data_IF_215134905380
#
_entry.id   IF_215134905380
#
_cell.length_a   1.000
_cell.length_b   1.000
_cell.length_c   1.000
_cell.angle_alpha   90.00
_cell.angle_beta   90.00
_cell.angle_gamma   90.00
#
_symmetry.space_group_name_H-M   'P 1'
#
loop_
_entity.id
_entity.type
_entity.pdbx_description
1 polymer ?
#
# COMPACT_ATOMS: atom_id res chain seq x y z
N UNK A 1 -4.41 -45.46 -8.95
CA UNK A 1 -3.16 -44.34 -8.68
C UNK A 1 -3.73 -43.49 -9.33
N UNK A 2 -4.43 -43.08 -10.24
CA UNK A 2 -4.62 -41.69 -11.29
C UNK A 2 -6.12 -40.64 -10.04
N UNK A 3 -6.68 -41.20 -9.17
CA UNK A 3 -7.41 -40.75 -8.45
C UNK A 3 -7.02 -40.23 -7.43
N UNK A 4 -6.05 -39.90 -6.86
CA UNK A 4 -4.77 -38.83 -6.01
C UNK A 4 -4.31 -37.46 -6.82
N UNK A 5 -4.22 -37.91 -8.23
CA UNK A 5 -3.42 -37.26 -8.80
C UNK A 5 -4.47 -36.00 -9.60
N UNK A 6 -5.71 -36.37 -10.37
CA UNK A 6 -6.44 -35.45 -10.14
C UNK A 6 -6.97 -34.75 -9.32
N UNK A 7 -7.31 -35.29 -8.43
CA UNK A 7 -8.11 -33.96 -6.81
C UNK A 7 -6.74 -33.81 -6.34
N UNK A 8 -4.96 -33.50 -6.99
CA UNK A 8 -4.46 -32.74 -6.28
C UNK A 8 -3.93 -31.23 -7.83
N UNK A 9 -4.33 -31.46 -8.84
CA UNK A 9 -4.75 -30.93 -10.03
C UNK A 9 -5.57 -29.81 -9.96
N UNK A 10 -6.83 -30.66 -9.80
CA UNK A 10 -8.10 -29.13 -8.82
C UNK A 10 -7.82 -28.54 -8.15
N UNK A 11 -7.10 -29.34 -6.99
CA UNK A 11 -6.31 -28.07 -5.66
C UNK A 11 -5.34 -26.56 -6.49
N UNK A 12 -5.39 -26.39 -7.38
CA UNK A 12 -4.08 -26.03 -7.75
C UNK A 12 -4.78 -24.84 -9.21
N UNK A 13 -5.81 -24.98 -9.50
CA UNK A 13 -6.47 -24.19 -10.42
C UNK A 13 -7.18 -23.14 -9.94
N UNK A 14 -6.66 -21.53 -10.65
CA UNK A 14 -7.98 -20.71 -10.43
C UNK A 14 -8.94 -20.88 -10.58
N UNK A 15 -9.98 -20.39 -9.98
CA UNK A 15 -11.27 -20.55 -9.93
C UNK A 15 -12.30 -19.36 -10.06
N UNK A 16 -13.46 -19.55 -11.12
CA UNK A 16 -14.06 -18.39 -11.08
C UNK A 16 -14.84 -17.53 -9.69
N UNK A 17 -14.87 -18.82 -8.71
CA UNK A 17 -15.50 -17.88 -7.46
C UNK A 17 -14.18 -17.03 -6.68
N UNK A 18 -12.93 -17.12 -6.97
CA UNK A 18 -11.75 -16.33 -6.29
C UNK A 18 -11.56 -15.31 -7.31
N UNK A 19 -12.05 -15.56 -8.20
CA UNK A 19 -12.44 -14.68 -9.22
C UNK A 19 -13.49 -13.03 -8.92
N UNK A 20 -14.21 -13.67 -8.09
CA UNK A 20 -15.39 -13.25 -7.77
C UNK A 20 -15.59 -12.67 -6.93
N UNK A 21 -15.17 -12.83 -5.73
CA UNK A 21 -14.56 -12.68 -4.30
C UNK A 21 -14.17 -11.53 -4.57
N UNK A 22 -12.97 -12.05 -4.96
CA UNK A 22 -11.82 -10.35 -5.79
C UNK A 22 -12.19 -9.43 -6.11
N UNK A 23 -12.91 -9.53 -7.06
CA UNK A 23 -13.87 -8.71 -7.72
C UNK A 23 -14.80 -7.48 -6.90
N UNK A 24 -15.65 -8.28 -5.94
CA UNK A 24 -16.55 -8.21 -5.00
C UNK A 24 -15.49 -7.14 -3.54
N UNK A 25 -14.92 -7.44 -3.06
CA UNK A 25 -13.70 -6.71 -2.14
C UNK A 25 -12.77 -6.28 -3.04
N UNK A 26 -12.71 -5.69 -4.01
CA UNK A 26 -11.88 -4.37 -4.74
C UNK A 26 -12.65 -2.82 -4.21
N UNK A 27 -13.08 -2.68 -4.45
CA UNK A 27 -14.30 -2.04 -4.09
C UNK A 27 -14.20 -0.83 -2.91
N UNK A 28 -14.46 -2.46 -1.99
CA UNK A 28 -14.05 -2.75 -0.48
C UNK A 28 -12.67 -1.74 -0.28
N UNK A 29 -11.64 -2.34 -0.33
CA UNK A 29 -10.02 -2.55 -0.27
C UNK A 29 -10.31 -0.61 -0.51
N UNK A 30 -10.56 -0.22 -2.06
CA UNK A 30 -10.41 0.84 -2.91
C UNK A 30 -10.82 2.09 -2.04
N UNK A 31 -11.73 1.65 -1.33
CA UNK A 31 -12.30 3.11 -0.10
C UNK A 31 -12.17 3.16 0.61
N UNK A 32 -11.80 1.97 1.44
CA UNK A 32 -10.77 1.87 2.70
C UNK A 32 -9.49 2.89 2.76
N UNK A 33 -9.07 2.37 1.62
CA UNK A 33 -7.07 3.06 1.44
C UNK A 33 -7.61 4.23 1.07
N UNK A 34 -8.34 5.03 -0.04
CA UNK A 34 -8.60 6.43 -0.18
C UNK A 34 -9.40 7.26 0.74
N UNK A 35 -10.37 6.57 1.90
CA UNK A 35 -10.61 7.58 2.97
C UNK A 35 -9.47 7.84 4.35
N UNK A 36 -8.43 6.41 4.47
CA UNK A 36 -7.52 6.45 5.41
C UNK A 36 -6.43 7.23 5.04
N UNK A 37 -5.86 7.36 3.29
CA UNK A 37 -5.05 8.29 2.81
C UNK A 37 -5.20 9.74 2.52
N UNK A 38 -6.41 9.84 1.70
CA UNK A 38 -6.96 11.10 1.05
C UNK A 38 -7.93 11.91 2.55
N UNK A 39 -8.72 11.27 3.20
CA UNK A 39 -9.64 11.67 3.77
C UNK A 39 -9.13 12.28 5.48
N UNK A 40 -8.23 10.87 5.92
CA UNK A 40 -8.04 11.30 7.44
C UNK A 40 -6.50 11.35 7.50
N UNK A 41 -5.49 11.41 5.97
CA UNK A 41 -4.30 11.71 6.28
C UNK A 41 -3.29 11.05 7.34
N UNK A 42 -4.09 10.03 7.68
CA UNK A 42 -3.92 8.75 8.85
C UNK A 42 -2.65 7.81 8.72
N UNK A 43 -2.35 7.24 7.69
CA UNK A 43 -1.62 6.30 7.31
C UNK A 43 -1.72 6.08 5.60
N UNK A 44 -0.29 6.29 5.45
CA UNK A 44 0.26 6.20 4.69
C UNK A 44 0.46 4.58 3.40
N UNK A 45 -0.99 3.79 4.03
CA UNK A 45 -0.92 1.91 3.38
C UNK A 45 -0.06 1.53 2.56
N UNK A 46 -0.67 2.46 1.30
CA UNK A 46 0.02 1.78 -0.31
C UNK A 46 1.53 2.80 -0.08
N UNK A 47 2.22 3.22 0.42
CA UNK A 47 3.81 3.55 0.37
C UNK A 47 4.79 2.73 1.00
N UNK A 48 3.79 1.75 2.05
CA UNK A 48 4.55 0.42 2.95
C UNK A 48 4.88 -0.86 1.92
N UNK A 49 6.11 -1.35 2.04
CA UNK A 49 6.62 -2.28 1.44
C UNK A 49 5.51 -3.52 1.22
N UNK A 50 4.97 -3.49 2.33
CA UNK A 50 4.04 -4.40 2.61
C UNK A 50 2.58 -3.83 2.74
N UNK A 51 1.43 -4.18 2.14
CA UNK A 51 0.36 -3.40 2.02
C UNK A 51 -0.32 -4.17 3.19
N UNK A 52 -0.74 -3.22 4.43
CA UNK A 52 -1.34 -3.40 5.38
C UNK A 52 -2.90 -3.90 5.03
N UNK A 53 -3.66 -3.38 4.01
CA UNK A 53 -5.20 -3.38 3.47
C UNK A 53 -5.50 -4.57 3.64
N UNK A 54 -4.75 -5.49 2.07
CA UNK A 54 -4.87 -6.11 1.80
C UNK A 54 -4.52 -7.45 2.61
N UNK A 55 -3.24 -7.24 3.48
CA UNK A 55 -3.22 -8.00 4.34
C UNK A 55 -4.20 -8.54 5.35
N UNK A 56 -4.96 -7.49 5.60
CA UNK A 56 -5.97 -7.63 6.65
C UNK A 56 -7.04 -7.96 6.27
N UNK A 57 -7.26 -7.67 4.83
CA UNK A 57 -8.73 -8.28 4.34
C UNK A 57 -8.38 -9.90 3.83
N UNK A 58 -6.95 -10.32 3.51
CA UNK A 58 -6.61 -11.79 3.33
C UNK A 58 -6.67 -12.31 4.99
N UNK A 59 -6.62 -11.80 5.85
CA UNK A 59 -6.30 -12.39 7.18
C UNK A 59 -8.09 -12.66 7.64
N UNK A 60 -8.92 -11.80 7.45
CA UNK A 60 -10.21 -12.14 7.43
C UNK A 60 -10.74 -13.27 6.30
N UNK A 61 -10.41 -12.87 5.37
CA UNK A 61 -11.08 -14.00 4.00
C UNK A 61 -10.55 -15.40 4.90
N UNK A 62 -9.48 -15.55 5.13
CA UNK A 62 -8.70 -16.99 6.19
C UNK A 62 -9.18 -17.24 6.95
N UNK A 63 -10.20 -16.13 7.87
CA UNK A 63 -10.53 -16.69 9.45
C UNK A 63 -11.93 -17.21 8.82
N UNK A 64 -12.62 -16.38 7.91
CA UNK A 64 -14.18 -16.88 6.97
C UNK A 64 -13.53 -17.79 6.48
N UNK A 65 -12.76 -18.46 5.77
CA UNK A 65 -12.55 -19.84 5.49
C UNK A 65 -12.34 -21.05 6.57
N UNK A 66 -11.67 -20.45 7.34
CA UNK A 66 -11.21 -21.68 8.24
C UNK A 66 -12.66 -21.92 9.10
N UNK A 67 -13.57 -21.34 9.28
CA UNK A 67 -14.95 -21.38 10.26
C UNK A 67 -15.33 -22.59 8.52
N UNK A 68 -15.75 -21.99 7.81
CA UNK A 68 -16.56 -22.56 6.47
C UNK A 68 -16.12 -23.35 6.22
N UNK A 69 -14.73 -24.16 6.41
CA UNK A 69 -14.08 -25.63 6.10
C UNK A 69 -15.10 -26.15 7.46
N UNK A 70 -15.09 -25.95 8.62
CA UNK A 70 -15.72 -26.42 9.69
C UNK A 70 -16.85 -26.82 9.37
N UNK A 71 -17.98 -25.70 8.55
CA UNK A 71 -19.43 -26.05 8.76
C UNK A 71 -19.98 -26.52 7.39
N UNK A 72 -19.13 -26.01 5.98
CA UNK A 72 -19.48 -26.75 5.03
C UNK A 72 -18.24 -26.72 3.81
N UNK A 73 -17.43 -27.72 4.24
CA UNK A 73 -16.27 -28.01 3.36
C UNK A 73 -16.04 -27.80 1.70
N UNK A 74 -17.10 -28.17 1.56
CA UNK A 74 -16.98 -28.03 0.01
C UNK A 74 -16.55 -26.58 -0.58
N UNK A 75 -17.70 -25.70 0.54
CA UNK A 75 -17.39 -24.41 0.14
C UNK A 75 -15.91 -23.48 0.28
N UNK A 76 -15.22 -24.24 0.77
CA UNK A 76 -13.52 -23.80 1.45
C UNK A 76 -13.12 -23.53 0.42
N UNK A 77 -12.13 -22.65 0.19
CA UNK A 77 -10.82 -21.62 -0.56
C UNK A 77 -9.91 -22.77 -0.37
N UNK A 78 -8.94 -23.02 -1.37
CA UNK A 78 -7.84 -23.58 -1.62
C UNK A 78 -6.77 -22.59 -1.60
N UNK A 79 -5.27 -22.58 -1.12
CA UNK A 79 -4.44 -21.88 -1.15
C UNK A 79 -4.29 -21.10 -2.30
N UNK A 80 -4.42 -21.64 -3.44
CA UNK A 80 -4.17 -20.69 -5.02
C UNK A 80 -5.59 -19.52 -4.91
N UNK A 81 -6.58 -19.87 -4.54
CA UNK A 81 -7.73 -19.00 -4.47
C UNK A 81 -7.34 -17.89 -3.56
N UNK A 82 -7.00 -18.10 -2.58
CA UNK A 82 -6.75 -17.05 -1.32
C UNK A 82 -5.88 -16.02 -1.76
N UNK A 83 -4.57 -16.81 -2.39
CA UNK A 83 -3.23 -15.80 -3.02
C UNK A 83 -3.89 -15.20 -4.25
N UNK A 84 -5.15 -15.29 -5.09
CA UNK A 84 -5.71 -15.03 -6.03
C UNK A 84 -6.15 -13.77 -5.58
N UNK A 85 -7.10 -13.96 -4.54
CA UNK A 85 -7.59 -12.95 -3.95
C UNK A 85 -6.80 -11.78 -3.51
N UNK A 86 -5.50 -12.16 -2.83
CA UNK A 86 -4.73 -11.21 -2.58
C UNK A 86 -4.01 -9.95 -3.69
N UNK A 87 -3.63 -11.35 -4.46
CA UNK A 87 -2.68 -10.35 -6.01
C UNK A 87 -3.98 -9.27 -6.11
N UNK A 88 -5.17 -9.65 -6.75
CA UNK A 88 -6.03 -8.85 -6.99
C UNK A 88 -6.27 -7.19 -6.08
N UNK A 89 -5.96 -7.43 -4.85
CA UNK A 89 -6.27 -6.81 -3.65
C UNK A 89 -5.45 -5.67 -3.72
N UNK A 90 -3.85 -6.37 -3.91
CA UNK A 90 -2.63 -5.81 -3.91
C UNK A 90 -2.56 -4.92 -4.72
N UNK A 91 -3.28 -5.41 -6.02
CA UNK A 91 -2.85 -4.61 -7.58
C UNK A 91 -3.85 -3.49 -7.05
N UNK A 92 -5.17 -3.73 -6.90
CA UNK A 92 -5.92 -2.79 -7.09
C UNK A 92 -5.71 -1.42 -6.15
N UNK A 93 -4.93 -2.13 -4.97
CA UNK A 93 -4.27 -0.68 -3.91
C UNK A 93 -2.79 0.03 -4.28
N UNK A 94 -2.19 -1.11 -5.31
CA UNK A 94 -1.69 -0.25 -6.17
C UNK A 94 -1.67 1.42 -7.26
N UNK A 95 -3.00 1.02 -7.89
CA UNK A 95 -3.83 1.93 -8.47
C UNK A 95 -4.31 2.68 -7.84
N UNK A 96 -5.09 2.01 -6.78
CA UNK A 96 -5.87 3.28 -5.42
C UNK A 96 -4.93 4.04 -4.89
N UNK A 97 -3.65 3.64 -4.59
CA UNK A 97 -2.74 4.52 -3.41
C UNK A 97 -2.43 5.84 -3.80
N UNK A 98 -1.25 6.78 -2.67
CA UNK A 98 -1.72 7.97 -2.52
C UNK A 98 -0.72 8.57 -3.59
N UNK A 99 0.22 8.19 -4.63
CA UNK A 99 0.72 8.94 -5.39
C UNK A 99 0.47 8.16 -6.94
N UNK A 100 -0.73 7.40 -7.12
CA UNK A 100 -1.21 7.36 -8.52
C UNK A 100 -2.65 7.99 -8.68
N UNK A 101 -3.41 6.98 -8.37
CA UNK A 101 -4.84 7.47 -8.97
C UNK A 101 -5.26 8.38 -7.93
N UNK A 102 -5.12 8.79 -6.36
CA UNK A 102 -5.56 10.00 -5.80
C UNK A 102 -5.54 11.26 -6.52
N UNK A 103 -3.58 11.34 -6.68
CA UNK A 103 -3.28 12.62 -7.38
C UNK A 103 -3.40 12.81 -8.52
N UNK A 104 -3.67 11.73 -9.92
CA UNK A 104 -4.15 11.77 -11.05
C UNK A 104 -5.39 12.38 -11.07
N UNK A 105 -6.59 12.27 -10.34
CA UNK A 105 -7.45 13.19 -10.66
C UNK A 105 -7.30 14.66 -10.23
N UNK A 106 -6.59 15.10 -9.26
CA UNK A 106 -5.98 15.96 -9.26
C UNK A 106 -5.67 16.95 -10.39
N UNK A 107 -4.04 16.51 -10.76
CA UNK A 107 -3.88 16.48 -12.06
C UNK A 107 -4.24 16.90 -13.19
N UNK A 108 -5.52 16.24 -13.50
CA UNK A 108 -6.35 16.17 -14.82
C UNK A 108 -7.40 17.02 -15.07
N UNK A 109 -7.35 18.06 -13.72
CA UNK A 109 -8.96 19.16 -13.66
C UNK A 109 -8.32 19.99 -12.16
N UNK A 110 -7.05 20.49 -11.80
CA UNK A 110 -6.27 21.35 -11.39
C UNK A 110 -5.94 22.48 -11.99
N UNK A 111 -5.15 22.26 -13.38
CA UNK A 111 -5.06 23.78 -14.12
C UNK A 111 -5.85 24.50 -14.34
N UNK A 112 -7.17 23.74 -14.86
CA UNK A 112 -8.26 24.32 -15.40
C UNK A 112 -9.35 25.42 -14.45
N UNK A 113 -9.62 24.50 -13.38
CA UNK A 113 -10.16 24.84 -11.88
C UNK A 113 -9.54 26.16 -11.71
N UNK A 114 -8.31 25.88 -11.29
CA UNK A 114 -7.44 27.02 -10.39
C UNK A 114 -6.66 28.02 -11.48
N UNK A 115 -7.30 28.29 -12.80
CA UNK A 115 -6.48 29.23 -13.08
C UNK A 115 -7.06 30.47 -12.59
N UNK A 116 -6.85 31.58 -12.98
CA UNK A 116 -6.86 33.03 -12.42
C UNK A 116 -6.15 34.12 -13.21
N UNK A 117 -6.94 35.41 -13.61
CA UNK A 117 -6.21 36.19 -14.14
C UNK A 117 -4.74 36.53 -13.51
N UNK A 118 -4.85 36.51 -12.22
CA UNK A 118 -3.55 36.99 -11.32
C UNK A 118 -2.23 35.82 -11.51
N UNK A 119 -2.52 34.20 -11.94
CA UNK A 119 -1.70 33.77 -11.82
C UNK A 119 -1.26 33.48 -13.40
N UNK A 120 -2.29 33.89 -14.40
CA UNK A 120 -2.12 33.71 -15.85
C UNK A 120 -2.21 32.34 -16.45
N UNK A 121 -2.11 31.22 -15.49
CA UNK A 121 -1.92 30.49 -16.30
C UNK A 121 -2.44 29.69 -17.43
N UNK A 122 -3.65 29.72 -17.69
CA UNK A 122 -4.52 29.88 -19.14
C UNK A 122 -3.81 30.37 -19.81
N UNK A 123 -2.74 31.62 -19.87
CA UNK A 123 -2.16 32.24 -20.94
C UNK A 123 -0.59 31.05 -20.95
N UNK A 124 0.04 31.03 -19.90
CA UNK A 124 1.11 30.06 -19.91
C UNK A 124 1.53 29.28 -20.27
N UNK A 125 0.65 28.47 -19.55
CA UNK A 125 0.30 26.40 -19.39
C UNK A 125 -0.85 25.98 -20.78
N UNK A 126 -1.50 26.34 -19.79
CA UNK A 126 -2.56 25.57 -20.59
C UNK A 126 -2.60 25.03 -21.93
N UNK A 127 -2.17 25.59 -23.01
CA UNK A 127 -1.39 25.08 -24.43
C UNK A 127 -0.64 24.29 -24.07
N UNK A 128 -0.05 23.78 -23.42
CA UNK A 128 0.75 22.64 -23.33
C UNK A 128 0.19 21.47 -22.98
N UNK A 129 -0.98 21.45 -22.31
CA UNK A 129 -1.83 20.28 -21.76
C UNK A 129 -2.95 19.74 -22.37
N UNK A 130 -2.56 18.87 -23.04
CA UNK A 130 -3.05 17.40 -23.75
C UNK A 130 -4.73 17.72 -23.70
N UNK A 131 -5.75 18.34 -24.07
CA UNK A 131 -7.11 17.75 -24.12
C UNK A 131 -7.61 16.57 -24.01
N UNK A 132 -7.50 15.55 -24.35
CA UNK A 132 -7.60 14.35 -24.87
C UNK A 132 -6.92 12.88 -23.63
N UNK A 133 -6.38 13.99 -22.26
CA UNK A 133 -5.50 13.85 -20.84
C UNK A 133 -6.07 14.33 -19.71
N UNK A 134 -6.96 14.95 -20.34
CA UNK A 134 -7.70 16.28 -18.88
C UNK A 134 -9.13 16.76 -19.11
N UNK A 135 -10.02 17.35 -18.24
CA UNK A 135 -11.19 17.51 -18.09
C UNK A 135 -10.86 18.96 -17.97
N UNK A 136 -11.51 20.10 -18.86
CA UNK A 136 -11.21 21.34 -19.29
C UNK A 136 -12.55 21.83 -18.78
N UNK A 137 -13.57 21.12 -19.12
CA UNK A 137 -15.20 21.75 -18.88
C UNK A 137 -15.36 22.56 -17.67
N UNK A 138 -15.42 23.73 -17.63
CA UNK A 138 -15.51 24.21 -16.10
C UNK A 138 -16.99 23.93 -15.67
N UNK A 139 -17.93 23.52 -15.96
CA UNK A 139 -19.36 23.71 -15.60
C UNK A 139 -19.54 21.97 -15.35
N UNK A 140 -18.32 21.35 -15.92
CA UNK A 140 -18.28 19.96 -14.82
C UNK A 140 -17.11 20.29 -13.79
N UNK A 141 -16.37 20.58 -13.67
CA UNK A 141 -15.59 21.21 -12.95
C UNK A 141 -16.19 21.48 -11.68
N UNK A 142 -17.18 22.19 -11.88
CA UNK A 142 -18.04 22.80 -10.71
C UNK A 142 -18.43 22.07 -9.67
N UNK A 143 -19.30 20.66 -10.38
CA UNK A 143 -19.83 20.17 -10.04
C UNK A 143 -18.83 18.67 -9.66
N UNK A 144 -17.86 18.63 -9.72
CA UNK A 144 -16.83 17.96 -9.45
C UNK A 144 -16.13 18.89 -7.94
N UNK A 145 -16.26 19.82 -7.93
CA UNK A 145 -15.10 20.83 -6.62
C UNK A 145 -16.58 21.07 -5.62
N UNK A 146 -17.15 21.55 -6.30
CA UNK A 146 -18.54 22.46 -5.02
C UNK A 146 -19.49 21.29 -4.53
N UNK A 147 -19.56 19.84 -5.17
CA UNK A 147 -20.69 19.07 -4.90
C UNK A 147 -21.80 19.39 -5.53
N UNK A 148 -23.35 18.61 -5.11
CA UNK A 148 -24.06 18.69 -5.49
C UNK A 148 -24.49 18.42 -6.56
N UNK A 149 -23.40 17.90 -7.18
CA UNK A 149 -24.10 17.31 -8.85
C UNK A 149 -24.02 15.57 -8.66
N UNK A 150 -24.66 15.17 -9.48
CA UNK A 150 -23.95 13.61 -10.12
C UNK A 150 -23.71 13.25 -11.25
N UNK A 151 -22.49 11.96 -10.63
CA UNK A 151 -21.35 11.62 -12.19
C UNK A 151 -22.20 10.85 -13.26
N UNK A 152 -23.57 10.43 -12.63
CA UNK A 152 -24.08 9.32 -13.48
C UNK A 152 -25.10 10.64 -14.68
N UNK A 153 -24.84 11.98 -14.65
CA UNK A 153 -25.66 12.93 -15.44
C UNK A 153 -24.71 12.44 -16.67
N UNK A 154 -25.26 12.63 -18.03
CA UNK A 154 -24.36 12.74 -19.18
C UNK A 154 -23.48 13.39 -19.37
N UNK A 155 -23.86 15.12 -19.17
CA UNK A 155 -23.00 15.88 -19.35
C UNK A 155 -22.07 16.09 -18.40
N UNK A 156 -22.17 15.39 -17.27
CA UNK A 156 -21.07 15.37 -15.90
C UNK A 156 -20.05 13.77 -16.38
N UNK A 157 -20.61 12.56 -17.17
CA UNK A 157 -19.63 11.42 -17.35
C UNK A 157 -18.89 11.69 -18.68
N UNK A 158 -19.71 12.09 -19.80
CA UNK A 158 -18.89 12.13 -21.15
C UNK A 158 -17.98 12.76 -21.09
N UNK A 159 -17.51 13.63 -20.68
CA UNK A 159 -16.05 14.63 -20.62
C UNK A 159 -15.14 13.51 -20.13
N UNK A 160 -15.35 12.89 -19.14
CA UNK A 160 -14.34 11.80 -18.50
C UNK A 160 -13.73 10.86 -19.17
N UNK A 161 -14.86 10.27 -20.06
CA UNK A 161 -14.45 9.01 -20.65
C UNK A 161 -13.56 9.12 -21.76
N UNK A 162 -13.15 10.37 -22.51
CA UNK A 162 -11.56 10.14 -23.16
C UNK A 162 -10.57 10.14 -22.15
N UNK A 163 -10.33 10.77 -21.43
CA UNK A 163 -8.82 11.22 -20.35
C UNK A 163 -8.91 9.51 -19.96
N UNK A 164 -10.03 9.13 -18.80
CA UNK A 164 -9.79 8.01 -18.13
C UNK A 164 -9.24 7.00 -19.46
N UNK A 165 -9.80 7.08 -20.48
CA UNK A 165 -9.50 5.49 -21.29
C UNK A 165 -8.34 5.79 -21.84
N UNK A 166 -7.43 7.02 -21.72
CA UNK A 166 -6.05 7.07 -22.32
C UNK A 166 -5.11 6.93 -21.33
N UNK A 167 -5.74 7.52 -19.94
CA UNK A 167 -4.97 6.83 -18.67
C UNK A 167 -4.67 5.57 -18.32
N UNK A 168 -5.68 4.74 -18.84
CA UNK A 168 -5.95 3.28 -18.68
C UNK A 168 -5.49 2.98 -19.73
N UNK A 169 -5.43 3.16 -21.07
CA UNK A 169 -4.39 2.24 -22.12
C UNK A 169 -2.84 2.90 -21.26
N UNK A 170 -2.36 3.68 -20.77
CA UNK A 170 -1.09 4.49 -20.69
C UNK A 170 -0.93 3.42 -19.35
N UNK A 171 -1.83 3.32 -17.67
CA UNK A 171 -1.40 2.54 -17.24
C UNK A 171 -1.43 0.78 -17.56
N UNK A 172 -1.97 0.06 -18.84
CA UNK A 172 -2.24 -0.84 -18.70
C UNK A 172 -0.80 -1.49 -19.78
N UNK A 173 -0.25 -0.57 -20.72
CA UNK A 173 1.03 -0.66 -21.05
C UNK A 173 2.29 -0.66 -20.18
N UNK A 174 1.93 0.28 -18.98
CA UNK A 174 2.82 0.47 -17.97
C UNK A 174 2.99 -0.71 -17.28
N UNK A 175 1.65 -1.09 -16.73
CA UNK A 175 1.90 -2.42 -16.15
C UNK A 175 2.51 -3.64 -17.02
N UNK A 176 2.21 -3.85 -18.12
CA UNK A 176 2.17 -4.58 -19.08
C UNK A 176 3.82 -4.59 -19.41
N UNK A 177 4.17 -3.52 -19.48
CA UNK A 177 6.17 -3.67 -19.73
C UNK A 177 6.59 -3.82 -18.83
N UNK A 178 6.10 -3.70 -17.00
CA UNK A 178 6.50 -4.35 -16.02
C UNK A 178 6.56 -5.43 -15.66
N UNK A 179 5.63 -6.28 -16.19
CA UNK A 179 5.34 -7.88 -16.30
C UNK A 179 6.47 -8.22 -17.22
N UNK A 180 6.79 -7.33 -18.43
CA UNK A 180 7.56 -8.20 -19.09
C UNK A 180 9.16 -8.08 -18.34
N UNK A 181 9.23 -6.96 -17.59
CA UNK A 181 10.64 -6.63 -16.95
C UNK A 181 10.50 -7.63 -16.00
N UNK A 182 9.70 -8.13 -15.61
CA UNK A 182 9.74 -9.14 -14.71
C UNK A 182 9.94 -10.63 -14.79
N UNK A 183 9.27 -10.93 -16.11
CA UNK A 183 10.04 -11.97 -16.95
C UNK A 183 11.16 -12.50 -16.79
N UNK A 184 11.69 -11.36 -17.84
CA UNK A 184 13.49 -11.22 -17.98
C UNK A 184 14.41 -11.45 -17.19
N UNK A 185 13.91 -10.97 -15.74
CA UNK A 185 14.68 -10.56 -14.54
C UNK A 185 14.75 -11.78 -13.15
N UNK A 186 13.05 -12.27 -13.68
CA UNK A 186 12.99 -13.28 -12.60
C UNK A 186 13.69 -14.81 -12.36
N UNK A 187 14.11 -14.59 -13.40
CA UNK A 187 15.19 -16.03 -13.71
C UNK A 187 16.26 -16.05 -13.37
N UNK A 188 17.30 -14.71 -13.52
CA UNK A 188 18.38 -14.45 -12.35
C UNK A 188 18.19 -14.22 -11.10
N UNK A 189 17.37 -13.40 -11.12
CA UNK A 189 17.13 -13.29 -9.28
C UNK A 189 16.64 -14.45 -8.73
N UNK A 190 15.98 -15.24 -8.96
CA UNK A 190 15.79 -16.52 -8.11
C UNK A 190 16.72 -17.28 -8.53
N UNK A 191 17.56 -17.62 -9.77
CA UNK A 191 17.99 -19.03 -10.06
C UNK A 191 19.59 -18.54 -9.28
N UNK A 192 20.12 -17.47 -10.11
CA UNK A 192 21.19 -16.91 -10.06
C UNK A 192 22.19 -16.33 -8.24
N UNK A 193 21.00 -15.35 -8.39
CA UNK A 193 20.99 -14.66 -6.81
C UNK A 193 20.55 -14.85 -5.48
N UNK A 194 19.61 -15.61 -6.06
CA UNK A 194 18.46 -16.49 -4.80
C UNK A 194 17.93 -14.79 -3.94
N UNK A 195 17.40 -13.87 -4.62
CA UNK A 195 17.15 -12.97 -3.79
C UNK A 195 16.03 -13.53 -2.86
N UNK A 196 15.93 -13.03 -1.56
CA UNK A 196 15.05 -13.46 -0.64
C UNK A 196 13.69 -12.51 -1.25
N UNK A 197 12.44 -12.99 -1.07
CA UNK A 197 11.38 -12.61 -0.90
C UNK A 197 10.66 -12.66 0.36
N UNK A 198 10.69 -11.53 1.24
CA UNK A 198 10.30 -11.48 2.43
C UNK A 198 8.94 -11.25 2.91
N UNK A 199 8.06 -10.14 1.62
CA UNK A 199 7.37 -9.42 1.54
C UNK A 199 6.28 -10.75 1.89
N UNK A 200 6.08 -11.69 0.63
CA UNK A 200 5.26 -12.94 0.42
C UNK A 200 5.23 -13.61 1.68
N UNK A 201 6.43 -13.78 2.54
CA UNK A 201 5.97 -14.70 3.41
C UNK A 201 5.21 -14.73 4.23
N UNK A 202 4.24 -13.55 4.65
CA UNK A 202 3.07 -13.63 5.12
C UNK A 202 2.07 -14.09 4.51
N UNK A 203 1.91 -13.47 3.27
CA UNK A 203 0.54 -13.97 2.86
C UNK A 203 0.58 -15.20 2.54
N UNK A 204 2.28 -15.96 2.15
CA UNK A 204 1.71 -17.47 1.91
C UNK A 204 1.77 -18.13 2.96
N UNK A 205 2.44 -17.88 4.07
CA UNK A 205 1.82 -18.28 5.65
C UNK A 205 0.56 -18.27 5.59
N UNK A 206 -0.20 -17.34 5.83
CA UNK A 206 -1.23 -17.27 5.73
C UNK A 206 -2.42 -18.10 5.09
N UNK A 207 -1.94 -18.34 3.87
CA UNK A 207 -3.11 -19.18 3.35
C UNK A 207 -2.14 -20.70 3.07
N UNK A 208 -1.49 -20.99 3.52
CA UNK A 208 -0.84 -22.54 3.77
C UNK A 208 -2.32 -23.19 4.04
N UNK A 209 -2.55 -24.57 3.80
CA UNK A 209 -3.67 -25.33 4.04
C UNK A 209 -4.75 -24.64 4.04
N UNK A 210 -5.07 -24.06 3.07
CA UNK A 210 -6.58 -22.65 2.66
C UNK A 210 -6.45 -22.25 4.29
N UNK A 211 -5.20 -21.80 5.17
CA UNK A 211 -5.24 -20.80 6.42
C UNK A 211 -5.36 -21.50 7.63
N UNK A 212 -5.56 -23.02 7.18
CA UNK A 212 -5.70 -23.66 8.56
C UNK A 212 -4.46 -23.72 9.77
N UNK A 213 -3.26 -23.53 8.85
CA UNK A 213 -2.10 -23.54 9.96
C UNK A 213 -1.76 -22.34 10.83
N UNK A 214 -2.59 -20.76 10.19
CA UNK A 214 -1.90 -19.87 10.81
C UNK A 214 -2.80 -20.11 12.48
N UNK A 215 -4.03 -20.41 12.13
CA UNK A 215 -4.96 -20.75 13.01
C UNK A 215 -4.65 -21.67 14.61
N UNK A 216 -3.97 -22.86 13.90
CA UNK A 216 -3.35 -23.55 14.92
C UNK A 216 -2.04 -22.95 15.90
N UNK A 217 -1.66 -22.48 15.35
CA UNK A 217 -0.34 -21.99 15.89
C UNK A 217 -0.31 -20.78 17.07
N UNK A 218 0.11 -21.29 18.38
CA UNK A 218 -0.44 -20.98 19.48
C UNK A 218 0.65 -19.37 19.93
N UNK A 219 1.54 -19.64 19.22
CA UNK A 219 2.77 -18.73 18.95
C UNK A 219 2.45 -17.50 18.16
N UNK A 220 1.61 -17.79 17.27
CA UNK A 220 1.10 -16.68 16.77
C UNK A 220 0.03 -15.86 16.99
N UNK A 221 -0.91 -16.67 17.89
CA UNK A 221 -1.70 -16.07 18.40
C UNK A 221 -1.30 -15.21 19.98
N UNK A 222 0.09 -15.61 20.44
CA UNK A 222 0.48 -14.84 21.71
C UNK A 222 1.16 -13.30 20.86
N UNK A 223 1.49 -13.47 19.78
CA UNK A 223 2.17 -12.43 19.12
C UNK A 223 1.35 -11.17 18.61
N UNK A 224 0.29 -11.71 18.30
CA UNK A 224 -0.59 -11.21 18.11
C UNK A 224 -1.57 -10.29 18.91
N UNK A 225 -1.76 -11.42 20.18
CA UNK A 225 -2.83 -10.60 20.96
C UNK A 225 -1.39 -9.62 21.46
N UNK A 226 -0.16 -9.80 22.13
CA UNK A 226 0.72 -8.74 22.72
C UNK A 226 0.64 -7.67 21.71
N UNK A 227 0.81 -7.56 20.11
CA UNK A 227 0.84 -6.60 19.29
C UNK A 227 -0.74 -6.11 19.35
N UNK A 228 -1.94 -6.38 19.41
CA UNK A 228 -3.00 -5.77 19.80
C UNK A 228 -3.30 -5.66 20.84
N UNK A 229 -2.98 -5.66 21.78
CA UNK A 229 -2.92 -5.22 23.44
C UNK A 229 -2.28 -3.84 23.61
N UNK A 230 -0.81 -3.93 22.83
CA UNK A 230 -0.17 -2.58 22.78
C UNK A 230 -1.04 -1.78 21.79
N UNK A 231 -1.70 -1.97 20.67
CA UNK A 231 -1.80 -1.14 19.64
C UNK A 231 -3.81 -0.48 20.36
N UNK A 232 -4.14 -1.84 21.39
CA UNK A 232 -5.29 -1.00 21.36
C UNK A 232 -5.09 0.00 22.46
N UNK A 233 -3.96 -0.16 23.77
CA UNK A 233 -3.90 1.13 24.42
C UNK A 233 -3.41 2.13 23.74
N UNK A 234 -2.46 2.18 23.10
CA UNK A 234 -2.19 3.27 22.23
C UNK A 234 -3.06 3.96 21.64
N UNK A 235 -4.41 2.94 20.76
CA UNK A 235 -5.28 4.00 20.13
C UNK A 235 -6.35 4.72 21.08
N UNK A 236 -6.53 3.28 21.92
CA UNK A 236 -7.62 4.67 23.70
C UNK A 236 -6.45 5.40 23.99
N UNK A 237 -5.16 5.42 24.09
CA UNK A 237 -4.79 6.79 24.40
C UNK A 237 -4.99 8.46 23.61
N UNK A 238 -5.32 7.52 22.35
CA UNK A 238 -5.32 9.29 21.53
C UNK A 238 -6.14 9.23 21.44
N UNK A 239 -7.94 8.87 21.98
CA UNK A 239 -9.05 9.37 22.28
C UNK A 239 -9.20 9.77 23.85
N UNK A 240 -8.46 8.35 24.63
CA UNK A 240 -8.58 9.24 26.14
C UNK A 240 -6.92 9.18 26.46
N UNK A 241 -6.33 10.58 26.39
CA UNK A 241 -5.06 11.17 27.35
C UNK A 241 -5.08 10.49 28.38
N UNK A 242 -6.33 10.06 29.27
CA UNK A 242 -6.13 9.65 30.60
C UNK A 242 -5.03 8.09 30.52
N UNK A 243 -5.25 7.36 29.37
CA UNK A 243 -4.92 6.42 29.58
C UNK A 243 -3.16 6.36 29.06
N UNK A 244 -2.35 5.25 30.03
CA UNK A 244 -0.90 5.57 29.50
C UNK A 244 -0.59 5.09 28.55
N UNK A 245 0.22 5.70 27.68
CA UNK A 245 0.72 5.35 26.28
C UNK A 245 1.95 4.73 26.56
N UNK A 246 1.59 3.68 25.79
CA UNK A 246 3.42 2.42 25.90
C UNK A 246 4.44 3.35 24.66
N UNK A 247 5.48 4.08 25.17
CA UNK A 247 6.75 4.81 24.68
C UNK A 247 7.08 4.16 23.70
N UNK A 248 8.00 4.28 22.59
CA UNK A 248 8.94 3.51 21.79
C UNK A 248 8.45 3.38 20.91
N UNK A 249 7.25 2.33 21.10
CA UNK A 249 6.17 1.67 19.74
C UNK A 249 6.33 2.70 18.35
N UNK A 250 6.31 3.90 18.31
CA UNK A 250 5.81 4.75 17.25
C UNK A 250 6.79 6.18 17.29
N UNK A 251 7.18 5.98 16.20
CA UNK A 251 8.09 7.58 15.73
C UNK A 251 8.57 8.34 17.58
N UNK A 252 9.57 8.22 17.82
CA UNK A 252 9.67 8.72 19.14
C UNK A 252 10.72 9.97 18.95
N UNK A 253 11.14 11.28 18.91
CA UNK A 253 12.31 11.37 17.99
C UNK A 253 13.42 12.28 19.33
N UNK A 254 14.50 11.80 19.39
CA UNK A 254 15.53 11.67 19.90
C UNK A 254 16.94 12.40 20.23
N UNK A 255 16.05 14.00 19.55
CA UNK A 255 16.91 14.72 19.48
C UNK A 255 16.97 15.71 20.56
N UNK A 256 16.67 15.30 22.04
CA UNK A 256 17.26 16.03 23.11
C UNK A 256 18.51 15.43 23.59
N UNK A 257 19.14 14.86 22.60
CA UNK A 257 20.63 14.48 23.10
C UNK A 257 21.55 15.20 21.94
N UNK A 258 20.80 15.61 20.88
CA UNK A 258 22.01 16.03 19.87
C UNK A 258 21.54 18.13 20.10
N UNK A 259 22.36 18.79 21.04
CA UNK A 259 21.68 20.42 21.27
C UNK A 259 22.87 21.00 20.38
N UNK A 260 24.01 20.68 20.39
CA UNK A 260 25.26 21.41 20.12
C UNK A 260 25.93 21.06 18.96
N UNK A 261 26.10 22.41 17.66
CA UNK A 261 26.48 22.51 16.77
C UNK A 261 27.78 21.58 16.52
N UNK A 262 28.33 21.24 14.73
CA UNK A 262 26.99 20.38 14.32
C UNK A 262 26.05 19.50 14.61
N UNK A 263 26.17 18.80 15.47
CA UNK A 263 25.17 17.69 15.90
C UNK A 263 23.32 18.11 15.91
N UNK A 264 23.53 19.80 15.91
CA UNK A 264 21.94 19.68 15.95
C UNK A 264 20.96 19.60 14.51
N UNK A 265 21.48 19.46 13.67
CA UNK A 265 20.97 18.71 12.41
C UNK A 265 20.16 17.54 12.90
N UNK A 266 20.81 16.69 13.69
CA UNK A 266 20.60 15.38 14.03
C UNK A 266 19.30 15.31 14.71
N UNK A 267 18.78 16.49 15.05
CA UNK A 267 17.48 16.93 16.46
C UNK A 267 16.47 15.98 15.69
N UNK A 268 15.83 15.98 14.67
CA UNK A 268 14.49 15.42 14.28
C UNK A 268 15.10 13.82 13.42
N UNK A 269 16.03 13.37 14.25
CA UNK A 269 16.42 11.99 14.24
C UNK A 269 15.14 11.45 15.22
N UNK A 270 14.00 10.12 14.56
CA UNK A 270 13.19 9.16 15.16
C UNK A 270 13.47 7.99 15.33
N UNK A 271 13.58 7.29 15.95
CA UNK A 271 13.73 6.21 16.58
C UNK A 271 12.11 5.29 16.83
N UNK A 272 11.68 4.15 16.00
CA UNK A 272 10.50 3.64 16.57
C UNK A 272 10.82 2.05 16.54
N UNK A 273 10.13 1.32 17.30
CA UNK A 273 9.71 -0.05 17.42
C UNK A 273 8.61 -0.60 17.28
N UNK A 274 8.25 -0.26 15.89
CA UNK A 274 7.50 -0.90 15.19
C UNK A 274 7.16 -2.74 14.94
N UNK A 275 6.38 -3.05 16.12
CA UNK A 275 6.63 -4.68 15.92
C UNK A 275 6.75 -4.88 14.43
N UNK A 276 5.73 -4.93 13.67
CA UNK A 276 5.59 -5.47 11.76
C UNK A 276 7.47 -5.24 11.21
N UNK A 277 7.80 -3.81 11.20
CA UNK A 277 8.78 -4.04 10.61
C UNK A 277 9.54 -4.70 11.43
N UNK A 278 9.98 -4.45 12.51
CA UNK A 278 10.62 -5.56 13.04
C UNK A 278 10.68 -7.21 12.63
N UNK A 279 9.13 -7.53 12.74
CA UNK A 279 9.06 -9.13 11.88
C UNK A 279 9.64 -9.14 10.59
N UNK A 280 9.37 -7.63 9.53
CA UNK A 280 9.42 -8.35 8.55
C UNK A 280 11.18 -8.16 8.30
N UNK A 281 12.12 -7.24 9.02
CA UNK A 281 13.77 -6.75 9.48
C UNK A 281 13.79 -8.39 9.53
N UNK A 282 13.05 -9.24 9.94
CA UNK A 282 13.79 -10.21 10.25
C UNK A 282 13.80 -11.48 9.04
N UNK A 283 13.35 -11.53 8.57
CA UNK A 283 13.54 -11.85 7.23
C UNK A 283 13.73 -11.44 5.88
N UNK A 284 14.61 -10.11 6.33
CA UNK A 284 15.37 -9.95 5.23
C UNK A 284 17.04 -10.51 5.35
N UNK A 285 17.54 -10.62 4.67
CA UNK A 285 18.92 -11.03 4.16
C UNK A 285 19.76 -9.62 5.16
N UNK A 286 20.88 -10.41 5.29
CA UNK A 286 21.82 -9.44 6.62
C UNK A 286 22.52 -8.58 5.72
N UNK A 287 22.66 -8.64 4.75
CA UNK A 287 23.80 -7.61 3.87
C UNK A 287 22.92 -6.27 3.49
N UNK A 288 21.37 -6.70 3.33
CA UNK A 288 20.39 -5.47 2.86
C UNK A 288 19.89 -4.96 4.70
N UNK A 289 19.88 -5.45 5.05
CA UNK A 289 20.02 -5.13 6.48
C UNK A 289 20.81 -4.21 7.48
N UNK A 290 21.78 -4.41 6.73
CA UNK A 290 23.44 -3.78 6.99
C UNK A 290 23.39 -2.64 6.18
N UNK A 291 23.08 -2.80 4.60
CA UNK A 291 22.90 -1.74 3.95
C UNK A 291 22.14 -0.42 4.12
N UNK A 292 20.85 -1.35 5.16
CA UNK A 292 20.02 -0.07 5.46
C UNK A 292 20.48 0.70 6.76
N UNK A 293 20.82 0.26 7.48
CA UNK A 293 21.41 0.78 8.39
C UNK A 293 22.73 1.86 8.40
N UNK A 294 23.80 0.91 7.86
CA UNK A 294 25.00 1.94 7.26
C UNK A 294 24.48 3.10 6.15
N UNK A 295 23.64 3.35 5.36
CA UNK A 295 23.16 4.35 4.38
C UNK A 295 22.80 5.48 5.09
N UNK A 296 21.70 4.94 6.08
CA UNK A 296 21.26 5.49 7.42
C UNK A 296 22.09 6.72 8.08
N UNK A 297 23.16 5.74 8.46
CA UNK A 297 23.98 6.18 9.76
C UNK A 297 25.10 7.50 8.59
N UNK A 298 25.61 7.03 7.44
CA UNK A 298 26.05 7.14 6.51
C UNK A 298 25.62 8.72 5.94
N UNK A 299 24.45 8.84 5.51
CA UNK A 299 23.54 10.12 5.37
C UNK A 299 23.37 11.02 6.54
N UNK A 300 23.40 10.34 7.82
CA UNK A 300 23.47 11.61 9.49
C UNK A 300 25.45 12.39 9.28
N UNK A 301 25.91 11.50 9.01
CA UNK A 301 27.81 11.76 8.71
C UNK A 301 27.51 13.11 7.70
N UNK A 302 26.85 12.76 6.86
CA UNK A 302 27.12 13.63 5.93
C UNK A 302 26.34 15.24 6.39
N UNK A 303 24.97 15.00 6.43
CA UNK A 303 24.27 16.28 7.18
C UNK A 303 25.09 16.60 8.30
N UNK A 304 25.57 16.21 9.11
CA UNK A 304 26.79 16.46 10.25
C UNK A 304 27.95 17.68 9.51
N UNK A 305 28.26 16.43 8.80
CA UNK A 305 30.04 17.38 7.61
C UNK A 305 29.47 18.90 7.13
N UNK A 306 28.26 18.72 6.58
CA UNK A 306 27.92 19.56 5.39
C UNK A 306 27.36 20.62 6.95
N UNK A 307 26.93 20.42 8.12
CA UNK A 307 26.64 21.99 9.00
C UNK A 307 27.53 21.82 9.14
N UNK A 308 28.54 21.20 9.69
CA UNK A 308 30.21 21.91 10.12
C UNK A 308 31.63 22.90 8.58
N UNK A 309 30.54 22.65 7.77
CA UNK A 309 31.31 23.23 6.65
C UNK A 309 30.72 24.57 6.72
N UNK A 310 28.85 24.51 6.84
CA UNK A 310 28.43 25.99 6.91
C UNK A 310 27.32 25.91 5.99
N UNK A 311 27.27 25.18 5.03
CA UNK A 311 26.03 24.96 4.15
C UNK A 311 24.90 24.56 4.21
N UNK A 312 24.07 25.96 3.90
CA UNK A 312 22.67 26.19 4.16
C UNK A 312 21.91 25.32 3.29
N UNK A 313 21.56 24.40 3.95
CA UNK A 313 20.28 23.45 3.36
C UNK A 313 20.48 21.70 3.12
N UNK A 314 20.92 21.82 4.73
CA UNK A 314 21.28 20.37 5.71
C UNK A 314 20.69 20.38 6.51
#
# INVERSE_FOLDING_TARGET
MEGKHDKREDRLRVTSRSLLIGALLIPINVYWVTTVEVKYYSLDGSCLPLFIEPVFILFLVTCFNFVLKRFIPRASLNQVELLVIYIMLVISMTFAGHDTFQNLFGQMVHPFWFATPENEWEQLFLRYIPSWLTVEDRSVLEGYYMGESSIYMSKNLLPWIKPLAMWGAFFLALVFMMLCLNVLIRKRWTEQEKLAYPIIQLPLGMTREGGSTLFKSRVMWLGFALAAVIDIINGLNCIYPSIPRIKYIKLTTIGYVFTDRPWDVLRWTRISMYPFAIGLAFFLPLDLSFSCWFFFVFRMIEQVFGRALGLKGF
#
